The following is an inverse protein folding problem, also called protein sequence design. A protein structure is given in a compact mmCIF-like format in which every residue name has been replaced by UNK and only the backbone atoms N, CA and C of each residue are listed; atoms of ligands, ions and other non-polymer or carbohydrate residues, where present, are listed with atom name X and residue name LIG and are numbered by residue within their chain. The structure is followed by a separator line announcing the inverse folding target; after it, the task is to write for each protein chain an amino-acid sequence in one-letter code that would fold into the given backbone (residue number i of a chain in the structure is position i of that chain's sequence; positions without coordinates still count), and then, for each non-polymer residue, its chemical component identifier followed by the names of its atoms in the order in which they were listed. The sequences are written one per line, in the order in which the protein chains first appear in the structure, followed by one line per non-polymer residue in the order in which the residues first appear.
data_IF_655539637208
#
_entry.id   IF_655539637208
#
_cell.length_a   1.000
_cell.length_b   1.000
_cell.length_c   1.000
_cell.angle_alpha   90.00
_cell.angle_beta   90.00
_cell.angle_gamma   90.00
#
_symmetry.space_group_name_H-M   'P 1'
#
loop_
_entity.id
_entity.type
_entity.pdbx_description
1 polymer ?
#
# COMPACT_ATOMS: atom_id res chain seq x y z
N UNK A 1 -23.70 -4.70 22.99
CA UNK A 1 -22.33 -5.38 22.68
C UNK A 1 -21.70 -4.81 21.62
N UNK A 2 -21.68 -2.82 21.51
CA UNK A 2 -20.64 -3.04 21.66
C UNK A 2 -19.76 -2.95 20.55
N UNK A 3 -19.39 -1.89 19.32
CA UNK A 3 -19.32 -0.36 19.06
C UNK A 3 -18.85 -0.39 17.26
N UNK A 4 -19.36 0.87 16.56
CA UNK A 4 -19.20 1.73 16.78
C UNK A 4 -17.78 1.83 15.41
N UNK A 5 -19.01 2.09 14.30
CA UNK A 5 -17.85 2.69 13.08
C UNK A 5 -16.30 2.58 13.17
N UNK A 6 -15.83 1.55 12.45
CA UNK A 6 -14.17 1.37 11.85
C UNK A 6 -14.52 1.54 10.33
N UNK A 7 -13.93 2.09 9.72
CA UNK A 7 -14.10 2.47 8.23
C UNK A 7 -13.33 0.91 8.04
N UNK A 8 -13.78 -0.15 7.02
CA UNK A 8 -12.72 -1.20 7.11
C UNK A 8 -11.71 -1.05 5.80
N UNK A 9 -10.34 -0.55 6.44
CA UNK A 9 -8.99 -0.08 5.74
C UNK A 9 -9.10 -2.39 5.41
N UNK A 10 -10.18 -2.32 4.36
CA UNK A 10 -9.78 -4.07 4.22
C UNK A 10 -8.00 -3.97 4.07
N UNK A 11 -7.37 -4.98 4.65
CA UNK A 11 -6.38 -4.89 4.51
C UNK A 11 -6.27 -5.43 2.69
N UNK A 12 -4.95 -5.41 2.32
CA UNK A 12 -4.63 -5.95 0.78
C UNK A 12 -3.56 -6.40 0.98
N UNK A 13 -3.25 -7.94 0.38
CA UNK A 13 -2.43 -8.79 0.36
C UNK A 13 -1.79 -8.32 -1.25
N UNK A 14 -0.65 -7.88 -1.03
CA UNK A 14 1.07 -7.77 -1.98
C UNK A 14 1.39 -9.16 -1.69
N UNK A 15 1.57 -9.90 -3.52
CA UNK A 15 2.30 -10.65 -3.18
C UNK A 15 3.90 -9.79 -4.00
N UNK A 16 5.10 -10.30 -2.83
CA UNK A 16 6.55 -10.07 -3.02
C UNK A 16 6.66 -10.74 -4.49
N UNK A 17 7.73 -10.22 -5.66
CA UNK A 17 8.82 -11.11 -6.73
C UNK A 17 8.86 -12.47 -5.80
N UNK A 18 9.22 -13.08 -4.74
CA UNK A 18 9.61 -14.05 -4.40
C UNK A 18 8.39 -15.11 -3.50
N UNK A 19 6.88 -14.42 -3.89
CA UNK A 19 6.01 -14.86 -4.18
C UNK A 19 5.75 -15.02 -2.14
N UNK A 20 5.80 -14.61 -1.45
CA UNK A 20 5.59 -14.71 -0.11
C UNK A 20 4.60 -12.65 -0.10
N UNK A 21 3.36 -13.55 0.55
CA UNK A 21 2.15 -12.91 0.57
C UNK A 21 2.43 -11.92 2.06
N UNK A 22 2.33 -10.58 2.05
CA UNK A 22 2.01 -9.42 2.73
C UNK A 22 0.55 -8.79 3.05
N UNK A 23 0.13 -8.88 4.28
CA UNK A 23 -0.85 -7.79 4.56
C UNK A 23 -0.34 -6.42 4.75
N UNK A 24 -1.16 -5.59 4.20
CA UNK A 24 -0.84 -4.20 4.25
C UNK A 24 -2.35 -3.25 4.23
N UNK A 25 -1.99 -2.02 4.75
CA UNK A 25 -3.31 -1.04 5.00
C UNK A 25 -2.34 -0.06 3.85
N UNK A 26 -4.00 0.42 3.17
CA UNK A 26 -3.28 1.69 2.09
C UNK A 26 -3.64 2.78 3.64
N UNK A 27 -2.19 3.73 3.46
CA UNK A 27 -2.22 4.81 4.44
C UNK A 27 -3.06 5.94 3.29
N UNK A 28 -2.10 6.52 2.29
CA UNK A 28 -2.68 7.41 1.37
C UNK A 28 -2.74 6.85 -0.15
N UNK A 29 -3.22 7.44 -1.10
CA UNK A 29 -3.38 7.04 -2.07
C UNK A 29 -2.87 8.54 -2.87
N UNK A 30 -1.41 8.44 -3.52
CA UNK A 30 -1.02 9.53 -4.47
C UNK A 30 -0.95 9.80 -6.03
N UNK A 31 -2.10 10.44 -6.51
CA UNK A 31 -1.83 10.67 -7.90
C UNK A 31 -0.55 11.33 -8.11
N UNK A 32 0.04 10.66 -9.33
CA UNK A 32 1.29 10.86 -10.22
C UNK A 32 0.54 10.26 -11.91
N UNK A 33 1.01 11.80 -12.88
CA UNK A 33 1.12 11.42 -14.23
C UNK A 33 -0.31 10.59 -14.44
N UNK A 34 -1.35 10.79 -14.29
CA UNK A 34 -2.40 10.01 -14.31
C UNK A 34 -2.49 8.66 -14.02
N UNK A 35 -1.68 8.26 -13.29
CA UNK A 35 -1.44 6.72 -12.52
C UNK A 35 -2.10 7.39 -11.00
N UNK A 36 -2.50 6.16 -10.22
CA UNK A 36 -2.09 6.20 -9.04
C UNK A 36 -1.58 5.11 -8.12
N UNK A 37 -0.77 5.77 -6.97
CA UNK A 37 -0.16 5.21 -5.77
C UNK A 37 -0.66 5.10 -5.11
N UNK A 38 -0.30 4.15 -4.24
CA UNK A 38 -0.99 3.44 -3.01
C UNK A 38 0.73 3.77 -1.85
N UNK A 39 0.68 4.36 -0.64
CA UNK A 39 1.21 3.96 0.23
C UNK A 39 1.07 2.96 1.25
N UNK A 40 1.48 2.09 1.12
CA UNK A 40 0.99 1.08 1.82
C UNK A 40 1.84 0.52 3.28
N UNK A 41 1.43 0.26 4.08
CA UNK A 41 1.93 0.16 5.40
C UNK A 41 1.74 -1.65 5.79
N UNK A 42 3.00 -1.95 6.78
CA UNK A 42 2.83 -3.29 7.09
C UNK A 42 1.72 -3.65 8.59
N UNK A 43 1.20 -4.30 8.57
CA UNK A 43 0.19 -4.67 9.72
C UNK A 43 1.73 -5.83 10.66
N UNK A 44 1.82 -5.14 11.70
CA UNK A 44 2.63 -6.19 12.43
C UNK A 44 1.63 -7.12 13.23
N UNK A 45 1.89 -8.69 12.81
CA UNK A 45 1.21 -9.83 13.22
C UNK A 45 0.61 -9.77 14.89
N UNK A 46 1.81 -9.00 15.58
CA UNK A 46 1.83 -9.19 16.85
C UNK A 46 1.84 -7.75 17.42
N UNK A 47 1.24 -7.40 18.92
CA UNK A 47 1.73 -5.90 19.30
C UNK A 47 2.71 -5.68 19.91
N UNK A 48 3.67 -7.07 19.91
CA UNK A 48 4.83 -7.26 20.69
C UNK A 48 6.06 -7.46 19.92
N UNK A 49 5.97 -7.10 18.25
CA UNK A 49 7.16 -6.97 17.55
C UNK A 49 7.48 -5.41 17.45
N UNK A 50 8.83 -5.41 18.24
CA UNK A 50 9.43 -4.08 18.01
C UNK A 50 9.82 -3.82 16.78
N UNK A 51 9.44 -4.82 15.26
CA UNK A 51 9.66 -4.37 14.24
C UNK A 51 9.25 -2.97 13.76
N UNK A 52 9.38 -1.95 13.16
CA UNK A 52 9.02 -0.98 12.77
C UNK A 52 8.17 -1.51 11.11
N UNK A 53 6.95 -0.57 11.49
CA UNK A 53 6.45 -1.44 10.14
C UNK A 53 7.04 -1.02 8.94
N UNK A 54 6.92 -1.94 7.84
CA UNK A 54 7.38 -1.48 6.79
C UNK A 54 6.38 -1.06 5.51
N UNK A 55 6.99 -0.20 5.35
CA UNK A 55 6.51 1.11 4.24
C UNK A 55 6.76 1.21 2.83
N UNK A 56 5.80 0.46 2.23
CA UNK A 56 6.05 0.38 0.87
C UNK A 56 5.32 1.07 -0.39
N UNK A 57 5.53 1.34 -1.32
CA UNK A 57 4.78 2.54 -2.38
C UNK A 57 4.53 0.86 -3.61
N UNK A 58 3.20 1.09 -3.76
CA UNK A 58 2.63 0.10 -5.07
C UNK A 58 1.78 1.20 -5.67
N UNK A 59 1.96 0.50 -7.32
CA UNK A 59 1.21 1.22 -8.20
C UNK A 59 -0.14 0.95 -8.49
N UNK A 60 -1.15 1.41 -8.31
CA UNK A 60 -2.55 0.89 -8.68
C UNK A 60 -2.62 0.89 -10.13
N UNK A 61 -2.94 -0.78 -10.77
CA UNK A 61 -3.22 -1.01 -12.05
C UNK A 61 -4.37 -1.26 -12.33
N UNK A 62 -5.61 -1.33 -13.34
CA UNK A 62 -6.74 -1.89 -13.56
C UNK A 62 -6.26 -2.98 -14.26
N UNK A 63 -6.44 -4.08 -13.56
CA UNK A 63 -6.24 -5.58 -14.90
C UNK A 63 -7.21 -5.71 -15.70
N UNK A 64 -7.28 -6.70 -16.67
CA UNK A 64 -7.96 -6.93 -17.92
C UNK A 64 -9.69 -7.59 -17.01
N UNK A 65 -9.96 -8.13 -15.91
CA UNK A 65 -11.09 -8.25 -15.31
C UNK A 65 -12.01 -6.80 -14.73
N UNK A 66 -10.98 -5.56 -14.84
CA UNK A 66 -11.52 -4.23 -13.66
C UNK A 66 -11.25 -4.42 -12.48
N UNK A 67 -10.34 -5.43 -11.98
CA UNK A 67 -9.74 -4.64 -10.26
C UNK A 67 -8.59 -4.31 -10.63
N UNK A 68 -8.59 -3.80 -9.15
CA UNK A 68 -7.54 -3.04 -8.55
C UNK A 68 -6.03 -3.82 -8.50
N UNK A 69 -5.18 -3.96 -9.24
CA UNK A 69 -3.78 -4.98 -9.15
C UNK A 69 -3.09 -4.27 -8.34
N UNK A 70 -1.78 -4.20 -7.45
CA UNK A 70 -0.77 -3.63 -6.81
C UNK A 70 0.52 -4.17 -7.26
N UNK A 71 0.93 -3.29 -8.33
CA UNK A 71 2.53 -3.55 -8.43
C UNK A 71 3.77 -2.66 -8.65
N UNK A 72 4.31 -3.30 -7.97
CA UNK A 72 5.86 -2.38 -7.59
C UNK A 72 5.73 -1.67 -9.04
N UNK A 73 5.55 -0.09 -8.02
CA UNK A 73 6.84 1.22 -9.34
C UNK A 73 7.84 1.33 -9.59
N UNK A 74 7.78 1.95 -11.08
CA UNK A 74 9.53 1.92 -11.92
C UNK A 74 10.62 2.47 -10.53
N UNK A 75 11.84 2.81 -10.55
CA UNK A 75 12.66 3.33 -9.48
C UNK A 75 12.33 5.06 -9.95
N UNK A 76 11.75 5.67 -10.92
CA UNK A 76 11.42 7.23 -11.53
C UNK A 76 10.17 7.55 -10.99
N UNK A 77 9.09 6.35 -10.89
CA UNK A 77 7.82 6.65 -10.69
C UNK A 77 7.99 6.87 -9.00
N UNK A 78 8.81 5.71 -8.13
CA UNK A 78 8.50 5.76 -6.85
C UNK A 78 9.56 6.71 -6.40
N UNK A 79 10.64 7.78 -6.34
CA UNK A 79 11.50 8.67 -6.18
C UNK A 79 10.48 9.82 -6.46
N UNK A 80 9.39 10.10 -7.58
CA UNK A 80 8.51 11.20 -7.63
C UNK A 80 7.61 10.74 -6.88
N UNK A 81 6.71 9.90 -7.09
CA UNK A 81 6.15 10.01 -5.60
C UNK A 81 6.11 9.96 -4.06
N UNK A 82 7.34 9.37 -3.61
CA UNK A 82 7.80 9.75 -2.53
C UNK A 82 8.26 10.96 -1.67
N UNK A 83 8.59 11.96 -3.06
CA UNK A 83 9.02 13.19 -2.75
C UNK A 83 7.97 13.99 -2.31
N UNK A 84 6.60 13.47 -3.34
CA UNK A 84 5.41 14.34 -2.94
C UNK A 84 4.78 13.65 -1.60
N UNK A 85 4.82 12.38 -1.02
CA UNK A 85 4.82 11.87 -0.07
C UNK A 85 5.12 13.23 1.15
N UNK A 86 6.77 12.90 1.16
CA UNK A 86 7.50 13.47 2.04
C UNK A 86 7.35 14.83 1.97
N UNK A 87 6.21 15.66 1.14
CA UNK A 87 6.21 16.89 1.18
C UNK A 87 4.39 17.16 1.82
N UNK A 88 3.71 15.95 1.95
CA UNK A 88 2.39 16.27 2.45
C UNK A 88 2.32 17.03 3.57
#
# INVERSE_FOLDING_TARGET
MTNEKNRESIPVVVTDPDGFEREFVEEAVIPFAGKHFAVLVSIPDSMNDEEEPDIILAKMIINEQGETEYIAPSDDEFEAVASIYEKM
#
